data_IF_315512265693
#
_entry.id   IF_315512265693
#
_cell.length_a   1.000
_cell.length_b   1.000
_cell.length_c   1.000
_cell.angle_alpha   90.00
_cell.angle_beta   90.00
_cell.angle_gamma   90.00
#
_symmetry.space_group_name_H-M   'P 1'
#
loop_
_entity.id
_entity.type
_entity.pdbx_description
1 polymer ?
#
# COMPACT_ATOMS: atom_id res chain seq x y z
N UNK A 1 -17.86 -11.51 52.53
CA UNK A 1 -17.98 -10.91 51.21
C UNK A 1 -19.74 -11.03 50.37
N UNK A 2 -20.35 -10.76 50.20
CA UNK A 2 -21.62 -10.59 49.71
C UNK A 2 -21.61 -10.95 48.20
N UNK A 3 -22.30 -12.44 47.91
CA UNK A 3 -22.22 -12.64 47.06
C UNK A 3 -22.68 -11.90 45.25
N UNK A 4 -23.26 -10.95 45.67
CA UNK A 4 -23.94 -9.60 44.58
C UNK A 4 -22.13 -8.60 44.63
N UNK A 5 -21.34 -8.77 44.99
CA UNK A 5 -20.95 -7.91 45.37
C UNK A 5 -19.63 -8.23 44.30
N UNK A 6 -19.44 -10.17 44.46
CA UNK A 6 -18.59 -10.90 43.69
C UNK A 6 -19.02 -11.10 41.92
N UNK A 7 -20.50 -10.65 41.49
CA UNK A 7 -21.43 -10.97 40.27
C UNK A 7 -21.10 -9.72 40.01
N UNK A 8 -20.86 -8.92 40.38
CA UNK A 8 -20.81 -7.43 39.86
C UNK A 8 -19.80 -7.20 39.85
N UNK A 9 -18.52 -7.67 40.09
CA UNK A 9 -16.94 -7.18 39.90
C UNK A 9 -16.37 -7.80 38.38
N UNK A 10 -17.10 -9.21 38.52
CA UNK A 10 -17.03 -10.08 37.14
C UNK A 10 -17.52 -9.19 36.34
N UNK A 11 -19.07 -9.22 36.66
CA UNK A 11 -19.27 -8.19 34.98
C UNK A 11 -19.06 -6.93 34.97
N UNK A 12 -17.91 -6.55 35.43
CA UNK A 12 -16.80 -5.13 35.17
C UNK A 12 -15.92 -5.90 34.99
N UNK A 13 -15.06 -6.87 35.05
CA UNK A 13 -13.92 -7.06 34.59
C UNK A 13 -13.91 -7.90 33.49
N UNK A 14 -15.35 -8.28 32.84
CA UNK A 14 -15.74 -8.82 31.64
C UNK A 14 -15.87 -7.35 30.64
N UNK A 15 -16.60 -6.40 30.95
CA UNK A 15 -17.01 -5.59 30.32
C UNK A 15 -15.69 -4.99 30.09
N UNK A 16 -14.65 -4.80 30.91
CA UNK A 16 -13.48 -3.99 30.39
C UNK A 16 -12.58 -5.51 29.77
N UNK A 17 -12.59 -6.53 29.83
CA UNK A 17 -11.99 -7.28 29.20
C UNK A 17 -12.00 -7.43 27.34
N UNK A 18 -13.96 -6.86 27.27
CA UNK A 18 -14.29 -6.82 25.80
C UNK A 18 -14.00 -5.56 25.24
N UNK A 19 -13.83 -4.53 25.99
CA UNK A 19 -13.31 -3.00 25.49
C UNK A 19 -12.35 -3.03 25.10
N UNK A 20 -11.01 -3.64 26.06
CA UNK A 20 -9.63 -4.02 25.60
C UNK A 20 -9.11 -4.93 24.04
N UNK A 21 -10.11 -5.57 24.29
CA UNK A 21 -9.62 -6.33 22.87
C UNK A 21 -10.16 -5.10 21.41
N UNK A 22 -11.45 -4.80 21.85
CA UNK A 22 -11.98 -4.28 20.67
C UNK A 22 -11.25 -3.36 20.48
N UNK A 23 -10.85 -2.01 21.00
CA UNK A 23 -9.46 -1.23 21.01
C UNK A 23 -7.69 -1.49 20.53
N UNK A 24 -8.01 -3.18 21.16
CA UNK A 24 -6.66 -3.59 20.11
C UNK A 24 -7.06 -3.62 18.45
N UNK A 25 -7.90 -4.67 18.74
CA UNK A 25 -8.30 -4.62 16.99
C UNK A 25 -8.84 -3.40 15.86
N UNK A 26 -9.04 -2.45 16.64
CA UNK A 26 -9.64 -1.27 16.14
C UNK A 26 -8.28 -0.66 15.88
N UNK A 27 -6.94 -0.68 16.47
CA UNK A 27 -5.44 0.27 16.89
C UNK A 27 -4.81 -0.77 15.49
N UNK A 28 -5.06 -2.54 15.51
CA UNK A 28 -4.55 -2.88 14.13
C UNK A 28 -4.87 -2.91 13.20
N UNK A 29 -6.31 -2.61 12.57
CA UNK A 29 -6.71 -2.32 11.81
C UNK A 29 -6.31 -0.79 11.35
N UNK A 30 -6.68 0.20 11.85
CA UNK A 30 -6.16 1.35 11.50
C UNK A 30 -4.22 1.52 11.26
N UNK A 31 -3.51 0.49 11.55
CA UNK A 31 -2.17 0.24 11.45
C UNK A 31 -1.77 -0.26 10.40
N UNK A 32 -2.94 -0.94 10.19
CA UNK A 32 -2.87 -1.59 8.01
C UNK A 32 -3.32 -0.59 6.99
N UNK A 33 -4.32 0.01 7.81
CA UNK A 33 -4.62 0.63 6.93
C UNK A 33 -3.49 2.36 6.92
N UNK A 34 -2.89 2.53 7.77
CA UNK A 34 -1.72 3.56 7.49
C UNK A 34 -0.47 2.83 6.85
N UNK A 35 -0.09 1.67 7.13
CA UNK A 35 1.13 1.37 6.41
C UNK A 35 0.82 1.16 5.09
N UNK A 36 -0.51 0.74 4.39
CA UNK A 36 -1.10 0.63 3.43
C UNK A 36 -0.70 2.45 2.54
N UNK A 37 -1.44 3.14 3.20
CA UNK A 37 -1.13 4.50 2.45
C UNK A 37 0.34 4.92 2.53
N UNK A 38 0.94 4.75 3.34
CA UNK A 38 2.68 4.86 3.61
C UNK A 38 3.20 4.41 2.08
N UNK A 39 2.66 2.69 1.82
CA UNK A 39 3.20 2.18 0.62
C UNK A 39 2.37 2.65 -0.72
N UNK A 40 1.56 3.24 -0.93
CA UNK A 40 0.65 4.29 -1.93
C UNK A 40 1.49 5.73 -2.19
N UNK A 41 2.36 6.30 -1.17
CA UNK A 41 2.24 7.13 -1.58
C UNK A 41 4.09 7.13 -2.00
N UNK A 42 4.28 6.03 -1.60
CA UNK A 42 5.73 5.97 -2.44
C UNK A 42 5.38 5.35 -3.82
N UNK A 43 4.29 4.86 -3.97
CA UNK A 43 4.37 3.93 -5.64
C UNK A 43 3.69 5.17 -6.39
N UNK A 44 2.88 6.59 -5.67
CA UNK A 44 3.05 7.33 -6.80
C UNK A 44 4.05 8.53 -6.66
N UNK A 45 5.28 8.36 -5.38
CA UNK A 45 6.72 9.20 -5.83
C UNK A 45 7.28 8.33 -7.10
N UNK A 46 7.09 7.24 -6.63
CA UNK A 46 8.25 6.68 -8.92
C UNK A 46 7.26 6.71 -9.33
N UNK A 47 5.98 6.73 -9.60
CA UNK A 47 5.46 7.13 -10.80
C UNK A 47 5.46 8.30 -11.33
N UNK A 48 5.55 9.51 -10.20
CA UNK A 48 6.06 10.97 -10.46
C UNK A 48 7.34 10.89 -11.40
N UNK A 49 8.34 10.01 -10.54
CA UNK A 49 9.78 10.18 -10.99
C UNK A 49 9.94 9.71 -12.66
N UNK A 50 9.55 8.51 -12.46
CA UNK A 50 9.63 8.03 -14.11
C UNK A 50 9.33 8.81 -15.44
N UNK A 51 8.97 9.70 -15.28
CA UNK A 51 8.81 10.72 -16.57
C UNK A 51 10.50 11.63 -16.77
N UNK A 52 10.68 11.94 -15.80
CA UNK A 52 12.25 12.60 -15.59
C UNK A 52 13.11 11.75 -15.88
N UNK A 53 13.16 10.12 -15.70
CA UNK A 53 13.96 9.28 -15.81
C UNK A 53 13.86 8.68 -17.39
N UNK A 54 12.60 8.53 -17.79
CA UNK A 54 12.62 8.52 -19.20
C UNK A 54 12.91 9.64 -19.99
N UNK A 55 12.69 11.25 -20.09
CA UNK A 55 13.31 11.82 -20.48
C UNK A 55 14.68 12.00 -20.20
N UNK A 56 15.61 11.44 -19.48
CA UNK A 56 17.22 11.09 -19.34
C UNK A 56 17.80 10.54 -20.50
N UNK A 57 16.91 9.38 -20.14
CA UNK A 57 17.02 8.15 -21.11
C UNK A 57 16.75 7.93 -22.79
N UNK A 58 15.76 9.28 -22.99
CA UNK A 58 15.80 9.40 -24.61
C UNK A 58 16.67 10.21 -24.99
N UNK A 59 17.40 11.02 -24.31
CA UNK A 59 18.33 11.81 -24.46
C UNK A 59 19.91 10.71 -25.24
N UNK A 60 19.73 9.73 -24.35
CA UNK A 60 20.94 8.71 -25.25
C UNK A 60 20.36 7.52 -25.76
N UNK A 61 19.03 7.27 -26.12
CA UNK A 61 18.51 6.29 -26.26
C UNK A 61 17.62 6.16 -27.40
N UNK A 62 18.05 7.31 -28.47
CA UNK A 62 17.35 7.57 -29.72
C UNK A 62 17.07 6.87 -30.38
N UNK A 63 17.01 5.37 -30.50
CA UNK A 63 16.75 4.28 -31.42
C UNK A 63 15.15 3.67 -30.45
N UNK A 64 15.60 3.30 -28.95
CA UNK A 64 15.02 2.20 -27.91
C UNK A 64 13.20 3.06 -28.37
N UNK A 65 12.63 3.06 -29.14
CA UNK A 65 11.20 3.73 -29.13
C UNK A 65 10.08 2.52 -28.25
N UNK A 66 10.48 1.63 -29.03
CA UNK A 66 9.78 0.58 -28.58
C UNK A 66 9.95 -0.20 -26.96
N UNK A 67 10.68 0.32 -26.37
CA UNK A 67 11.05 0.39 -25.25
C UNK A 67 10.56 1.06 -24.21
N UNK A 68 10.68 2.06 -25.07
CA UNK A 68 10.38 3.52 -24.41
C UNK A 68 8.36 3.10 -23.80
N UNK A 69 8.14 2.91 -25.34
CA UNK A 69 6.35 2.95 -25.47
C UNK A 69 6.06 1.92 -24.65
N UNK A 70 7.16 0.93 -24.15
CA UNK A 70 6.34 -0.32 -23.02
C UNK A 70 6.20 0.20 -21.79
N UNK A 71 7.04 1.04 -21.24
CA UNK A 71 7.46 1.87 -19.81
C UNK A 71 6.61 2.49 -20.00
N UNK A 72 6.27 3.24 -21.09
CA UNK A 72 5.20 4.45 -20.84
C UNK A 72 3.82 3.58 -20.76
N UNK A 73 3.57 1.95 -21.32
CA UNK A 73 2.28 1.32 -20.96
C UNK A 73 2.22 0.70 -20.10
N UNK A 74 3.77 0.28 -19.18
CA UNK A 74 3.18 -0.15 -18.08
C UNK A 74 2.90 0.77 -16.65
N UNK A 75 3.63 2.49 -17.07
CA UNK A 75 3.61 3.33 -16.09
C UNK A 75 1.77 3.41 -15.92
N UNK A 76 1.00 3.58 -16.97
CA UNK A 76 -0.26 4.05 -16.97
C UNK A 76 -0.79 2.67 -16.47
N UNK A 77 -0.74 1.71 -16.58
CA UNK A 77 -1.40 0.54 -15.99
C UNK A 77 -1.19 0.44 -14.35
N UNK A 78 0.10 0.60 -13.88
CA UNK A 78 0.65 0.81 -12.44
C UNK A 78 -0.21 2.22 -11.88
N UNK A 79 -0.39 3.06 -12.36
CA UNK A 79 -0.90 4.32 -11.99
C UNK A 79 -2.62 4.41 -12.23
N UNK A 80 -3.65 3.31 -12.92
CA UNK A 80 -4.57 2.95 -12.89
C UNK A 80 -4.96 2.23 -12.12
N UNK A 81 -4.05 0.84 -11.39
CA UNK A 81 -4.47 0.47 -10.65
C UNK A 81 -5.26 1.02 -8.91
N UNK A 82 -6.33 0.26 -8.77
CA UNK A 82 -6.91 0.46 -7.52
C UNK A 82 -7.08 -0.37 -6.27
N UNK A 83 -6.94 -1.51 -6.34
CA UNK A 83 -6.69 -2.24 -5.31
C UNK A 83 -5.54 -2.58 -5.19
N UNK A 84 -4.76 -3.06 -3.87
CA UNK A 84 -3.62 -3.49 -3.15
C UNK A 84 -3.15 -4.75 -4.53
N UNK A 85 -3.96 -5.53 -4.40
CA UNK A 85 -3.49 -7.23 -5.61
C UNK A 85 -3.54 -6.40 -6.81
N UNK A 86 -4.07 -5.35 -7.60
CA UNK A 86 -3.45 -4.82 -8.84
C UNK A 86 -2.58 -4.04 -9.22
N UNK A 87 -2.17 -2.97 -7.87
CA UNK A 87 -0.93 -2.14 -7.78
C UNK A 87 0.12 -3.22 -7.80
N UNK A 88 0.31 -4.05 -6.75
CA UNK A 88 1.47 -4.90 -6.92
C UNK A 88 1.79 -5.43 -8.15
N UNK A 89 0.52 -6.07 -8.60
CA UNK A 89 1.00 -6.66 -9.97
C UNK A 89 1.43 -5.75 -11.09
N UNK A 90 0.87 -4.74 -11.01
CA UNK A 90 1.12 -3.60 -12.12
C UNK A 90 2.56 -3.03 -11.99
N UNK A 91 2.82 -2.69 -10.59
CA UNK A 91 3.93 -2.51 -10.50
C UNK A 91 5.20 -3.20 -10.45
N UNK A 92 4.94 -4.40 -10.37
CA UNK A 92 5.83 -6.32 -10.87
C UNK A 92 6.36 -5.91 -12.59
N UNK A 93 4.94 -5.41 -13.38
CA UNK A 93 5.32 -5.18 -14.47
C UNK A 93 6.00 -4.24 -14.92
N UNK A 94 6.07 -3.41 -14.47
CA UNK A 94 6.70 -1.97 -14.86
C UNK A 94 8.42 -2.43 -14.10
N UNK A 95 8.12 -2.43 -12.72
CA UNK A 95 9.76 -2.86 -13.09
C UNK A 95 10.45 -3.62 -13.84
N UNK A 96 9.79 -5.01 -14.15
CA UNK A 96 10.12 -5.57 -15.27
C UNK A 96 10.63 -5.14 -16.83
N UNK A 97 9.61 -3.94 -16.98
CA UNK A 97 9.54 -2.79 -17.45
C UNK A 97 11.15 -2.04 -17.76
N UNK A 98 11.32 -1.39 -16.59
CA UNK A 98 12.24 -0.76 -16.25
C UNK A 98 13.85 -1.18 -16.30
N UNK A 99 13.91 -2.42 -16.04
CA UNK A 99 14.78 -3.19 -16.17
C UNK A 99 15.44 -3.91 -17.15
N UNK A 100 14.88 -3.39 -18.55
CA UNK A 100 14.77 -3.99 -19.73
C UNK A 100 15.61 -1.95 -20.78
N UNK A 101 15.66 -1.22 -19.83
CA UNK A 101 16.30 -0.09 -20.21
C UNK A 101 17.57 -0.57 -19.65
#
# INVERSE_FOLDING_TARGET
MSPILVVLAAIVAIAGFVILIYNGLVMKRQRVNQAFADVDVQLKQRQNLIPNLVETVKGYASHEKETLDAVISARNAAQSASTPGEMSAAEGMLTASLGKL
#
